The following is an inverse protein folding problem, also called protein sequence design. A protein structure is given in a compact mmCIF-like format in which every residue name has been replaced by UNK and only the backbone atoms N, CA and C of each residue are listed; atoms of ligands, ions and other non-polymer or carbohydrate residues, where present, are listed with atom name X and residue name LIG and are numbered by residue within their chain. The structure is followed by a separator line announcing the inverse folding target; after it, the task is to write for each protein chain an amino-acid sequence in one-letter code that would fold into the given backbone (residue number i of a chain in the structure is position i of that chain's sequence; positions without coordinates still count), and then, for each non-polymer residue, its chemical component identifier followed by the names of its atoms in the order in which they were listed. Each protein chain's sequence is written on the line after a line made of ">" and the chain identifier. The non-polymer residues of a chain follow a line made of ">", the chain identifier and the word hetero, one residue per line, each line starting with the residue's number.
data_IF_582456976692
#
_entry.id   IF_582456976692
#
_cell.length_a   1.000
_cell.length_b   1.000
_cell.length_c   1.000
_cell.angle_alpha   90.00
_cell.angle_beta   90.00
_cell.angle_gamma   90.00
#
_symmetry.space_group_name_H-M   'P 1'
#
loop_
_entity.id
_entity.type
_entity.pdbx_description
1 polymer ?
#
# COMPACT_ATOMS: atom_id res chain seq x y z
N UNK A 1 21.15 -25.44 -15.85
CA UNK A 1 20.45 -24.32 -16.05
C UNK A 1 20.14 -24.21 -14.75
N UNK A 2 21.01 -23.57 -13.64
CA UNK A 2 20.50 -23.29 -12.60
C UNK A 2 19.15 -22.21 -12.76
N UNK A 3 17.77 -22.70 -12.17
CA UNK A 3 16.97 -21.73 -11.89
C UNK A 3 17.40 -20.54 -11.02
N UNK A 4 17.66 -19.56 -11.32
CA UNK A 4 17.91 -18.45 -10.44
C UNK A 4 16.64 -18.44 -10.26
N UNK A 5 16.69 -18.46 -8.59
CA UNK A 5 15.96 -18.27 -7.39
C UNK A 5 15.89 -16.46 -7.25
N UNK A 6 15.43 -15.79 -7.89
CA UNK A 6 15.62 -14.32 -7.16
C UNK A 6 14.82 -14.21 -5.78
N UNK A 7 15.79 -14.11 -4.76
CA UNK A 7 15.24 -14.71 -3.25
C UNK A 7 14.60 -13.00 -3.35
N UNK A 8 13.69 -12.92 -3.27
CA UNK A 8 12.79 -11.60 -3.26
C UNK A 8 12.41 -10.68 -2.09
N UNK A 9 13.03 -12.06 -0.92
CA UNK A 9 12.72 -11.79 0.40
C UNK A 9 13.95 -10.66 0.78
N UNK A 10 15.25 -10.09 0.02
CA UNK A 10 16.35 -9.51 0.51
C UNK A 10 15.61 -7.98 -0.56
N UNK A 11 14.70 -7.78 -1.45
CA UNK A 11 14.09 -7.07 -1.92
C UNK A 11 12.98 -6.17 -0.95
N UNK A 12 12.43 -7.36 -0.38
CA UNK A 12 11.21 -6.64 0.32
C UNK A 12 11.07 -6.53 1.95
N UNK A 13 12.25 -5.43 2.31
CA UNK A 13 11.85 -4.60 3.53
C UNK A 13 10.97 -4.30 3.96
N UNK A 14 9.92 -5.24 4.75
CA UNK A 14 8.68 -5.15 5.31
C UNK A 14 9.01 -4.13 6.77
N UNK A 15 10.05 -3.74 7.31
CA UNK A 15 10.01 -3.19 8.27
C UNK A 15 10.95 -2.11 7.57
N UNK A 16 11.55 -1.63 6.42
CA UNK A 16 11.37 -0.20 6.36
C UNK A 16 10.19 0.14 5.62
N UNK A 17 9.51 -0.41 4.83
CA UNK A 17 7.77 0.11 4.21
C UNK A 17 7.37 0.15 5.85
N UNK A 18 6.92 -0.25 6.91
CA UNK A 18 6.37 0.03 7.99
C UNK A 18 6.45 1.12 8.44
N UNK A 19 7.95 1.85 8.55
CA UNK A 19 8.37 3.30 8.60
C UNK A 19 7.83 4.26 7.59
N UNK A 20 8.09 4.06 6.77
CA UNK A 20 7.95 4.82 5.23
C UNK A 20 6.79 5.95 5.57
N UNK A 21 7.22 7.05 5.84
CA UNK A 21 6.70 8.37 6.04
C UNK A 21 7.22 9.00 5.17
N UNK A 22 6.56 10.14 4.25
CA UNK A 22 6.73 10.84 3.13
C UNK A 22 6.27 11.94 3.09
N UNK A 23 6.42 12.86 2.58
CA UNK A 23 6.38 14.60 2.31
C UNK A 23 5.07 14.52 0.95
N UNK A 24 3.80 15.03 1.33
CA UNK A 24 2.96 15.38 -0.26
C UNK A 24 3.99 15.98 -1.23
N UNK A 25 4.89 16.56 -1.14
CA UNK A 25 5.87 16.86 -2.47
C UNK A 25 6.69 15.50 -3.01
N UNK A 26 7.38 14.80 -2.09
CA UNK A 26 7.90 13.64 -2.37
C UNK A 26 6.98 12.68 -2.84
N UNK A 27 5.87 12.01 -2.12
CA UNK A 27 4.13 11.63 -3.12
C UNK A 27 4.17 11.70 -4.39
N UNK A 28 4.11 13.12 -4.82
CA UNK A 28 4.35 14.09 -5.58
C UNK A 28 5.08 13.47 -6.89
N UNK A 29 6.28 13.73 -6.51
CA UNK A 29 7.34 12.87 -7.38
C UNK A 29 7.28 11.65 -7.66
N UNK A 30 7.67 10.59 -6.16
CA UNK A 30 7.30 9.14 -6.73
C UNK A 30 6.12 8.56 -7.14
N UNK A 31 4.74 9.42 -7.46
CA UNK A 31 3.46 9.02 -7.92
C UNK A 31 3.70 9.64 -9.52
N UNK A 32 3.86 10.73 -9.71
CA UNK A 32 3.83 11.69 -11.23
C UNK A 32 2.78 11.90 -11.10
N UNK A 33 1.46 12.04 -9.87
CA UNK A 33 0.48 12.66 -9.36
C UNK A 33 0.69 14.54 -9.06
N UNK A 34 0.43 15.51 -9.66
CA UNK A 34 -0.05 16.46 -8.94
C UNK A 34 -0.35 16.27 -7.62
N UNK A 35 0.27 17.14 -6.68
CA UNK A 35 0.23 17.81 -5.13
C UNK A 35 -1.52 18.17 -5.28
N UNK A 36 -1.89 19.11 -6.31
CA UNK A 36 -3.65 19.94 -5.95
C UNK A 36 -4.20 18.42 -5.93
N UNK A 37 -3.99 17.41 -6.78
CA UNK A 37 -4.93 16.15 -6.78
C UNK A 37 -4.80 15.27 -5.65
N UNK A 38 -3.53 15.44 -5.10
CA UNK A 38 -3.17 14.48 -4.08
C UNK A 38 -4.31 15.33 -3.30
N UNK A 39 -3.74 16.45 -2.35
CA UNK A 39 -4.96 16.94 -1.21
C UNK A 39 -6.15 17.06 -1.72
N UNK A 40 -6.93 16.94 -3.08
CA UNK A 40 -8.58 16.82 -3.44
C UNK A 40 -8.61 15.39 -2.74
N UNK A 41 -7.85 14.63 -2.96
CA UNK A 41 -8.13 13.07 -2.71
C UNK A 41 -8.27 13.24 -1.25
N UNK A 42 -7.29 13.67 -0.38
CA UNK A 42 -7.49 13.74 1.04
C UNK A 42 -8.63 14.10 1.46
N UNK A 43 -8.58 15.51 0.85
CA UNK A 43 -10.52 16.22 1.67
C UNK A 43 -11.69 15.69 0.78
N UNK A 44 -11.35 14.38 -0.12
CA UNK A 44 -12.47 13.64 0.24
C UNK A 44 -12.54 12.78 1.19
N UNK A 45 -11.49 12.51 1.62
CA UNK A 45 -11.56 10.92 2.41
C UNK A 45 -10.72 9.94 1.92
N UNK A 46 -10.36 10.34 0.37
CA UNK A 46 -10.03 9.18 0.19
C UNK A 46 -8.46 8.81 0.88
N UNK A 47 -7.70 9.35 0.91
CA UNK A 47 -6.10 9.28 1.84
C UNK A 47 -6.38 10.01 3.15
N UNK A 48 -5.20 9.81 3.91
CA UNK A 48 -5.42 10.67 4.99
C UNK A 48 -3.50 10.54 5.56
N UNK A 49 -3.38 12.07 6.03
CA UNK A 49 -2.16 12.03 5.95
C UNK A 49 -2.06 11.80 7.57
N UNK A 50 -0.83 11.94 7.82
CA UNK A 50 -0.54 11.14 9.43
C UNK A 50 -0.37 12.38 10.09
N UNK A 51 -0.20 13.45 10.33
CA UNK A 51 -0.27 14.83 11.04
C UNK A 51 -1.86 15.16 11.10
N UNK A 52 -1.74 14.66 12.28
CA UNK A 52 -3.40 14.92 13.14
C UNK A 52 -3.02 16.39 14.43
N UNK A 53 -1.02 16.99 14.67
CA UNK A 53 -1.02 17.34 15.54
C UNK A 53 0.18 18.68 15.41
N UNK A 54 0.08 19.45 14.47
CA UNK A 54 0.90 20.94 14.33
C UNK A 54 1.53 20.85 13.46
N UNK A 55 2.37 19.74 12.77
CA UNK A 55 2.58 20.45 11.18
C UNK A 55 2.32 20.99 9.71
N UNK A 56 2.25 21.61 9.42
CA UNK A 56 2.18 22.31 8.22
C UNK A 56 1.73 21.66 6.75
N UNK A 57 2.94 20.35 6.98
CA UNK A 57 3.13 20.43 5.78
C UNK A 57 2.48 18.46 5.66
N UNK A 58 1.49 17.94 4.99
CA UNK A 58 1.11 16.63 4.52
C UNK A 58 2.39 15.70 4.76
N UNK A 59 2.10 14.30 5.48
CA UNK A 59 2.92 13.59 5.12
C UNK A 59 2.23 11.97 5.32
N UNK A 60 2.52 11.10 4.25
CA UNK A 60 1.75 10.33 3.72
C UNK A 60 2.58 8.39 3.92
N UNK A 61 2.32 7.86 4.94
CA UNK A 61 2.49 6.56 4.88
C UNK A 61 3.06 5.35 3.34
N UNK A 62 3.46 4.03 3.41
CA UNK A 62 3.50 3.38 2.31
C UNK A 62 1.78 2.58 1.62
N UNK A 63 0.89 2.69 2.68
CA UNK A 63 -0.76 2.60 2.18
C UNK A 63 -1.20 3.62 1.44
N UNK A 64 -1.36 4.51 1.96
CA UNK A 64 -1.43 5.99 1.58
C UNK A 64 -1.03 6.34 0.05
N UNK A 65 0.09 6.20 -0.01
CA UNK A 65 1.01 5.76 -1.49
C UNK A 65 0.70 4.91 -2.38
N UNK A 66 0.46 3.74 -2.20
CA UNK A 66 0.31 3.11 -3.02
C UNK A 66 -1.18 2.74 -3.20
N UNK A 67 -1.98 3.46 -2.54
CA UNK A 67 -3.77 3.67 -2.88
C UNK A 67 -3.73 4.45 -3.39
N UNK A 68 -2.91 5.70 -3.22
CA UNK A 68 -2.58 6.95 -4.68
C UNK A 68 -2.21 5.73 -5.87
N UNK A 69 -0.88 5.33 -6.36
CA UNK A 69 -0.67 4.77 -7.38
C UNK A 69 -1.86 3.79 -8.01
N UNK A 70 -2.52 2.93 -6.97
CA UNK A 70 -3.86 1.91 -7.83
C UNK A 70 -5.01 2.88 -7.88
N UNK A 71 -5.67 4.02 -7.49
CA UNK A 71 -6.08 4.69 -7.99
C UNK A 71 -6.24 5.05 -9.10
N UNK A 72 -4.72 5.76 -9.42
CA UNK A 72 -4.34 6.45 -10.64
C UNK A 72 -4.45 5.40 -11.85
N UNK A 73 -3.99 4.57 -11.69
CA UNK A 73 -3.90 2.99 -12.82
C UNK A 73 -5.63 3.03 -13.14
N UNK A 74 -6.57 2.84 -12.01
CA UNK A 74 -7.91 2.70 -12.58
C UNK A 74 -8.12 4.20 -13.53
N UNK A 75 -8.10 5.72 -12.94
CA UNK A 75 -8.18 6.39 -13.78
C UNK A 75 -7.86 6.38 -15.10
N UNK A 76 -6.30 6.04 -15.50
CA UNK A 76 -5.61 5.91 -16.83
C UNK A 76 -6.32 4.69 -17.31
N UNK A 77 -6.93 4.07 -16.95
CA UNK A 77 -7.69 2.86 -17.65
C UNK A 77 -9.15 3.52 -18.14
N UNK A 78 -9.46 4.57 -17.89
CA UNK A 78 -11.02 5.75 -17.90
C UNK A 78 -11.90 5.29 -16.78
N UNK A 79 -11.61 4.72 -16.14
CA UNK A 79 -12.60 4.80 -14.67
C UNK A 79 -12.80 6.11 -13.94
N UNK A 80 -14.43 6.33 -13.70
CA UNK A 80 -14.41 7.34 -12.26
C UNK A 80 -13.55 7.39 -11.24
N UNK A 81 -13.83 8.45 -10.50
CA UNK A 81 -12.92 8.31 -9.34
C UNK A 81 -13.36 7.51 -8.06
N UNK A 82 -14.83 7.70 -8.29
CA UNK A 82 -15.66 6.77 -7.27
C UNK A 82 -15.61 5.86 -7.26
N UNK A 83 -15.48 5.09 -9.01
CA UNK A 83 -15.52 3.88 -8.98
C UNK A 83 -13.76 3.33 -9.07
N UNK A 84 -13.32 4.08 -9.24
CA UNK A 84 -11.64 3.49 -8.64
C UNK A 84 -11.15 3.43 -7.19
N UNK A 85 -11.41 4.18 -6.82
CA UNK A 85 -11.65 4.28 -5.11
C UNK A 85 -12.73 2.93 -4.52
N UNK A 86 -13.75 2.68 -4.83
CA UNK A 86 -14.26 1.71 -4.81
C UNK A 86 -13.34 0.16 -4.65
N UNK A 87 -13.19 -0.23 -6.30
CA UNK A 87 -12.53 -1.32 -6.76
C UNK A 87 -10.95 -1.11 -5.47
N UNK A 88 -10.40 -0.19 -5.85
CA UNK A 88 -8.91 -0.41 -5.10
C UNK A 88 -9.35 -0.35 -3.33
N UNK A 89 -10.33 -0.15 -2.74
CA UNK A 89 -10.62 -0.42 -1.43
C UNK A 89 -11.04 -1.95 -1.38
N UNK A 90 -11.65 -2.35 -2.20
CA UNK A 90 -12.38 -3.93 -2.17
C UNK A 90 -11.00 -4.55 -2.34
N UNK A 91 -10.52 -4.53 -3.56
CA UNK A 91 -8.98 -5.81 -3.76
C UNK A 91 -7.81 -5.19 -2.61
N UNK A 92 -7.73 -4.01 -1.71
CA UNK A 92 -6.95 -4.01 -0.76
C UNK A 92 -7.69 -5.15 0.33
N UNK A 93 -8.70 -4.78 0.86
CA UNK A 93 -9.91 -5.46 1.76
C UNK A 93 -9.87 -7.15 1.27
N UNK A 94 -10.06 -7.58 0.28
CA UNK A 94 -10.05 -9.02 -0.13
C UNK A 94 -8.68 -9.41 0.07
N UNK A 95 -7.36 -8.86 -0.34
CA UNK A 95 -6.29 -9.40 0.08
C UNK A 95 -5.56 -9.60 1.55
N UNK A 96 -6.11 -8.21 1.72
CA UNK A 96 -6.19 -8.72 3.71
C UNK A 96 -6.69 -9.55 4.39
N UNK A 97 -7.70 -9.99 3.92
CA UNK A 97 -8.39 -11.18 4.57
C UNK A 97 -7.99 -12.87 3.93
N UNK A 98 -7.54 -12.20 2.26
CA UNK A 98 -6.86 -13.58 2.38
C UNK A 98 -5.45 -13.95 3.30
N UNK A 99 -4.79 -12.61 3.28
CA UNK A 99 -3.33 -12.82 4.30
C UNK A 99 -3.53 -13.17 5.13
N UNK A 100 -4.48 -12.82 6.43
CA UNK A 100 -5.61 -12.99 7.71
C UNK A 100 -5.17 -14.45 7.86
N UNK A 101 -6.04 -15.27 6.98
CA UNK A 101 -6.45 -16.38 6.86
C UNK A 101 -5.25 -17.74 6.25
N UNK A 102 -4.38 -16.68 5.70
CA UNK A 102 -3.03 -17.50 5.45
C UNK A 102 -2.35 -17.49 6.59
N UNK A 103 -1.75 -16.52 7.36
CA UNK A 103 -1.17 -16.32 8.62
C UNK A 103 -2.06 -17.28 9.76
N UNK A 104 -3.17 -17.78 10.12
CA UNK A 104 -3.99 -18.19 10.94
C UNK A 104 -3.57 -20.11 10.40
N UNK A 105 -3.77 -20.46 9.14
CA UNK A 105 -3.56 -21.75 8.74
C UNK A 105 -1.61 -21.83 9.04
N UNK A 106 -1.02 -21.18 8.95
CA UNK A 106 0.44 -21.06 9.35
C UNK A 106 0.70 -21.41 10.69
N UNK A 107 -0.27 -20.26 11.45
CA UNK A 107 0.31 -20.92 12.64
C UNK A 107 -0.63 -21.78 13.71
N UNK A 108 -1.25 -22.50 12.82
CA UNK A 108 -2.35 -23.57 13.41
C UNK A 108 -1.17 -25.33 12.58
N UNK A 109 -0.09 -24.95 12.45
CA UNK A 109 0.66 -26.27 11.81
C UNK A 109 1.69 -26.07 13.31
N UNK A 110 1.36 -27.08 14.18
CA UNK A 110 2.57 -27.37 14.80
C UNK A 110 3.94 -27.64 14.72
N UNK A 111 4.99 -26.98 15.16
CA UNK A 111 6.34 -26.96 15.28
C UNK A 111 6.93 -28.09 15.87
N UNK A 112 6.13 -29.08 15.19
CA UNK A 112 7.50 -30.09 15.12
C UNK A 112 6.97 -31.77 14.36
N UNK A 113 6.93 -32.36 13.70
CA UNK A 113 7.78 -34.04 13.99
C UNK A 113 8.71 -34.07 12.64
N UNK A 114 10.19 -34.19 13.08
CA UNK A 114 11.03 -35.55 11.86
C UNK A 114 11.15 -35.64 10.62
N UNK A 115 12.09 -34.73 10.02
CA UNK A 115 13.05 -35.55 9.56
C UNK A 115 14.67 -35.82 9.65
N UNK A 116 14.65 -37.23 10.00
CA UNK A 116 15.48 -37.94 10.64
C UNK A 116 17.07 -37.09 10.96
#
# INVERSE_FOLDING_TARGET
>A
MEKRNEDYSALLDVKLLKKLVVGIGEVSKITGIPIRKIRYWEEKGIIHSQNNKGGTTRRYDYMNIKKILLIQEMLEEGFTLEASVKKVEKRLSTLNDMFKNLSNHLEDRPLNSEDK
#
